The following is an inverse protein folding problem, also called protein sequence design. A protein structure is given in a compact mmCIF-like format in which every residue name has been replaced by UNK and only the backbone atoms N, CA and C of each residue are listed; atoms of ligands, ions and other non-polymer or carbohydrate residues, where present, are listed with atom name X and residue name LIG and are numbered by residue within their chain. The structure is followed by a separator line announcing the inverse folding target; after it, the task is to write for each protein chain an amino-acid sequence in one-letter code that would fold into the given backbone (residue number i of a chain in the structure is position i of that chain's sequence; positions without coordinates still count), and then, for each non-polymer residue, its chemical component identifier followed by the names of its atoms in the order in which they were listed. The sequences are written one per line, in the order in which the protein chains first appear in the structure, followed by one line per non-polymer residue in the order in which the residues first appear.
data_IF_097225191927
#
_entry.id   IF_097225191927
#
_cell.length_a   1.000
_cell.length_b   1.000
_cell.length_c   1.000
_cell.angle_alpha   90.00
_cell.angle_beta   90.00
_cell.angle_gamma   90.00
#
_symmetry.space_group_name_H-M   'P 1'
#
loop_
_entity.id
_entity.type
_entity.pdbx_description
1 polymer ?
#
# COMPACT_ATOMS: atom_id res chain seq x y z
N UNK A 1 26.50 31.75 6.07
CA UNK A 1 25.34 30.85 5.43
C UNK A 1 24.95 29.68 6.25
N UNK A 2 23.80 29.71 6.42
CA UNK A 2 23.04 28.20 6.81
C UNK A 2 23.22 27.22 5.69
N UNK A 3 23.65 26.21 5.73
CA UNK A 3 23.92 24.96 4.96
C UNK A 3 22.66 24.48 4.00
N UNK A 4 22.18 24.35 3.27
CA UNK A 4 21.41 24.24 2.61
C UNK A 4 21.02 22.65 2.87
N UNK A 5 19.72 22.24 3.12
CA UNK A 5 19.27 20.54 3.98
C UNK A 5 19.01 20.37 2.40
N UNK A 6 19.72 19.19 2.50
CA UNK A 6 19.69 18.36 0.39
C UNK A 6 18.79 18.24 1.35
N UNK A 7 17.33 18.11 0.08
CA UNK A 7 16.37 17.19 0.36
C UNK A 7 16.89 15.90 -0.44
N UNK A 8 16.63 14.69 0.22
CA UNK A 8 17.26 13.26 -0.25
C UNK A 8 15.78 12.62 -1.15
N UNK A 9 15.00 13.36 -0.85
CA UNK A 9 13.77 12.55 -1.28
C UNK A 9 13.38 13.05 -2.79
N UNK A 10 13.13 12.35 -3.93
CA UNK A 10 13.16 12.69 -5.59
C UNK A 10 11.64 13.37 -5.52
N UNK A 11 11.67 14.33 -6.34
CA UNK A 11 10.42 14.29 -7.08
C UNK A 11 9.34 13.96 -7.35
N UNK A 12 9.20 12.62 -7.82
CA UNK A 12 8.53 11.24 -8.18
C UNK A 12 7.94 10.66 -6.96
N UNK A 13 9.26 10.49 -5.67
CA UNK A 13 8.98 10.13 -3.99
C UNK A 13 7.79 11.13 -3.62
N UNK A 14 7.76 12.49 -3.85
CA UNK A 14 6.91 13.60 -3.13
C UNK A 14 5.44 13.23 -4.36
N UNK A 15 5.58 13.44 -5.03
CA UNK A 15 4.64 13.01 -6.04
C UNK A 15 3.43 11.67 -5.67
N UNK A 16 4.02 10.54 -5.51
CA UNK A 16 3.31 9.76 -4.76
C UNK A 16 2.90 9.90 -3.71
N UNK A 17 3.43 10.76 -3.37
CA UNK A 17 3.09 10.95 -1.43
C UNK A 17 1.36 11.75 -1.77
N UNK A 18 1.63 12.89 -2.68
CA UNK A 18 0.82 13.34 -2.64
C UNK A 18 -0.62 13.13 -3.67
N UNK A 19 0.02 12.26 -4.39
CA UNK A 19 -0.92 11.39 -5.00
C UNK A 19 -1.41 10.17 -4.07
N UNK A 20 -0.95 9.64 -3.18
CA UNK A 20 -1.44 8.68 -2.21
C UNK A 20 -2.48 9.13 -1.40
N UNK A 21 -2.48 10.73 -0.78
CA UNK A 21 -3.14 11.27 -0.42
C UNK A 21 -4.82 12.09 -0.70
N UNK A 22 -4.27 12.05 -1.84
CA UNK A 22 -5.43 12.27 -3.07
C UNK A 22 -6.39 11.05 -2.93
N UNK A 23 -5.66 9.87 -3.14
CA UNK A 23 -6.29 8.83 -3.29
C UNK A 23 -7.84 8.39 -2.25
N UNK A 24 -6.60 9.09 -0.66
CA UNK A 24 -6.72 8.31 0.50
C UNK A 24 -8.58 9.44 0.38
N UNK A 25 -8.23 10.71 0.67
CA UNK A 25 -9.54 11.56 0.52
C UNK A 25 -10.62 10.98 -0.61
N UNK A 26 -10.63 10.08 -1.62
CA UNK A 26 -11.60 9.77 -2.10
C UNK A 26 -12.12 8.75 -1.75
N UNK A 27 -11.36 7.86 -1.05
CA UNK A 27 -11.90 6.76 -0.58
C UNK A 27 -12.33 6.37 1.10
N UNK A 28 -12.96 7.73 1.36
CA UNK A 28 -13.25 8.24 2.99
C UNK A 28 -12.07 8.20 4.21
N UNK A 29 -10.72 8.03 4.18
CA UNK A 29 -9.70 8.52 4.68
C UNK A 29 -9.28 9.83 4.62
N UNK A 30 -10.49 10.62 4.97
CA UNK A 30 -9.78 12.10 4.63
C UNK A 30 -9.29 12.49 6.17
N UNK A 31 -8.45 12.13 7.21
CA UNK A 31 -7.94 12.53 8.13
C UNK A 31 -6.34 11.76 7.73
N UNK A 32 -5.19 12.55 6.88
CA UNK A 32 -4.19 11.82 5.98
C UNK A 32 -3.30 13.38 6.55
N UNK A 33 -2.27 12.63 6.65
CA UNK A 33 -0.72 13.34 6.70
C UNK A 33 0.19 12.91 6.13
N UNK A 34 1.24 12.99 5.28
CA UNK A 34 2.46 12.89 5.02
C UNK A 34 3.38 12.34 5.95
N UNK A 35 4.60 12.05 6.17
CA UNK A 35 5.83 11.52 6.88
C UNK A 35 5.26 11.36 8.68
N UNK A 36 4.53 10.40 9.00
CA UNK A 36 3.62 10.20 10.03
C UNK A 36 4.29 9.36 10.65
N UNK A 37 4.98 9.89 12.33
CA UNK A 37 5.44 8.49 12.99
C UNK A 37 4.44 7.53 13.63
N UNK A 38 4.55 6.14 13.64
CA UNK A 38 3.55 5.48 13.76
C UNK A 38 3.66 5.28 15.30
N UNK A 39 2.63 5.11 16.12
CA UNK A 39 2.34 4.79 18.02
C UNK A 39 2.97 3.94 18.79
N UNK A 40 3.50 3.16 18.28
CA UNK A 40 3.90 1.58 18.41
C UNK A 40 5.47 1.50 17.78
N UNK A 41 5.98 2.12 17.30
CA UNK A 41 7.21 2.26 16.60
C UNK A 41 7.78 3.59 16.04
N UNK A 42 8.99 3.59 15.92
CA UNK A 42 9.97 4.41 15.92
C UNK A 42 9.60 5.27 14.43
N UNK A 43 9.23 3.92 13.97
CA UNK A 43 9.08 4.47 12.19
C UNK A 43 8.17 5.28 11.70
N UNK A 44 8.85 5.80 10.53
CA UNK A 44 7.90 7.59 9.69
C UNK A 44 7.22 6.30 8.27
N UNK A 45 6.15 6.47 8.90
CA UNK A 45 5.22 6.22 7.04
C UNK A 45 5.20 7.70 6.39
N UNK A 46 5.41 6.74 4.82
CA UNK A 46 5.51 7.68 3.91
C UNK A 46 4.16 8.53 3.80
N UNK A 47 2.98 8.08 3.68
CA UNK A 47 1.75 8.46 4.17
C UNK A 47 0.92 7.90 5.34
N UNK A 48 -0.08 8.32 6.20
CA UNK A 48 -0.80 7.83 7.21
C UNK A 48 -2.35 8.56 6.86
N UNK A 49 -3.02 7.75 7.08
CA UNK A 49 -4.46 8.09 6.78
C UNK A 49 -5.70 7.33 7.28
N UNK A 50 -6.54 7.85 7.60
CA UNK A 50 -7.79 7.68 8.98
C UNK A 50 -8.94 7.83 8.26
N UNK A 51 -10.49 6.70 8.42
CA UNK A 51 -11.41 7.61 8.45
C UNK A 51 -12.04 8.62 9.47
N UNK A 52 -12.85 9.87 9.37
CA UNK A 52 -13.50 10.11 10.28
C UNK A 52 -14.24 9.53 11.36
N UNK A 53 -14.61 9.72 12.77
CA UNK A 53 -15.06 9.27 13.83
C UNK A 53 -14.18 8.01 14.16
N UNK A 54 -12.95 7.78 14.45
CA UNK A 54 -12.41 6.97 14.74
C UNK A 54 -12.70 5.61 15.88
N UNK A 55 -13.51 6.14 16.35
CA UNK A 55 -14.55 5.64 17.66
C UNK A 55 -15.39 4.36 16.88
N UNK A 56 -15.61 4.36 15.88
CA UNK A 56 -16.77 3.71 14.96
C UNK A 56 -16.06 2.47 14.86
N UNK A 57 -17.21 1.33 14.64
CA UNK A 57 -17.05 0.13 14.27
C UNK A 57 -16.21 -0.22 12.57
N UNK A 58 -16.45 0.63 12.12
CA UNK A 58 -16.29 0.34 10.38
C UNK A 58 -15.02 1.78 10.58
N UNK A 59 -14.58 2.00 11.22
CA UNK A 59 -13.47 3.23 10.96
C UNK A 59 -11.84 2.16 10.82
N UNK A 60 -11.24 2.64 10.17
CA UNK A 60 -10.23 2.13 9.10
C UNK A 60 -9.06 3.42 9.36
N UNK A 61 -8.00 2.77 9.77
CA UNK A 61 -6.51 4.03 9.33
C UNK A 61 -5.82 3.02 8.16
N UNK A 62 -5.08 3.39 7.62
CA UNK A 62 -4.31 3.30 6.00
C UNK A 62 -2.77 3.75 6.38
N UNK A 63 -2.29 2.61 6.12
CA UNK A 63 -0.61 3.04 5.68
C UNK A 63 0.08 2.88 4.32
N UNK A 64 0.61 4.16 3.73
CA UNK A 64 0.83 3.75 2.40
C UNK A 64 2.48 3.98 2.29
N UNK A 65 3.13 2.91 1.60
CA UNK A 65 4.34 3.21 1.51
C UNK A 65 4.79 3.43 0.00
N UNK A 66 5.38 4.50 0.01
CA UNK A 66 5.69 5.26 -1.72
C UNK A 66 6.90 4.39 -1.92
N UNK A 67 7.41 3.85 -3.66
CA UNK A 67 8.64 3.81 -3.45
C UNK A 67 8.84 4.20 -4.87
N UNK A 68 9.29 5.11 -5.38
CA UNK A 68 9.55 5.55 -6.98
C UNK A 68 10.86 5.07 -7.32
N UNK A 69 11.40 4.01 -7.02
CA UNK A 69 12.69 3.64 -7.30
C UNK A 69 12.56 2.21 -6.79
N UNK A 70 12.98 0.95 -8.15
CA UNK A 70 13.15 -0.58 -7.78
C UNK A 70 14.32 -0.57 -6.42
N UNK A 71 15.41 0.06 -6.51
CA UNK A 71 16.42 -0.37 -5.53
C UNK A 71 15.89 0.05 -4.29
N UNK A 72 14.97 1.07 -4.26
CA UNK A 72 14.46 1.46 -2.48
C UNK A 72 13.62 0.13 -2.01
N UNK A 73 12.81 -0.11 -3.13
CA UNK A 73 11.61 -1.78 -3.13
C UNK A 73 12.29 -2.58 -2.36
N UNK A 74 13.48 -2.53 -3.63
CA UNK A 74 14.57 -4.14 -3.27
C UNK A 74 15.10 -3.71 -1.49
N UNK A 75 15.64 -2.44 -0.78
CA UNK A 75 16.30 -2.28 -0.29
C UNK A 75 15.14 -2.70 0.84
N UNK A 76 14.24 -2.23 0.97
CA UNK A 76 13.50 -2.98 1.89
C UNK A 76 12.83 -3.91 1.92
N UNK A 77 12.29 -4.68 1.09
CA UNK A 77 12.26 -6.52 1.13
C UNK A 77 13.15 -7.20 0.98
N UNK A 78 14.52 -6.93 1.02
CA UNK A 78 15.57 -7.86 1.17
C UNK A 78 16.14 -8.61 2.06
N UNK A 79 15.80 -9.77 2.00
CA UNK A 79 16.71 -10.57 3.00
C UNK A 79 16.59 -12.51 2.43
N UNK A 80 16.81 -12.48 1.25
CA UNK A 80 17.27 -13.81 1.21
C UNK A 80 17.55 -13.65 -0.53
N UNK A 81 18.93 -14.34 -0.89
CA UNK A 81 19.24 -14.30 -2.40
C UNK A 81 18.85 -15.95 -2.73
N UNK A 82 17.71 -15.32 -4.24
CA UNK A 82 17.12 -16.66 -4.77
C UNK A 82 15.37 -16.73 -4.69
N UNK A 83 15.24 -16.00 -3.50
CA UNK A 83 13.42 -15.75 -3.23
C UNK A 83 12.68 -15.35 -4.21
N UNK A 84 13.34 -14.68 -4.98
CA UNK A 84 12.43 -14.00 -5.95
C UNK A 84 12.34 -14.68 -6.95
N UNK A 85 13.19 -15.45 -7.60
CA UNK A 85 13.14 -16.44 -8.71
C UNK A 85 12.19 -17.80 -8.75
N UNK A 86 12.27 -17.45 -7.33
CA UNK A 86 11.63 -18.98 -6.71
C UNK A 86 9.80 -18.37 -6.82
N UNK A 87 9.63 -17.32 -6.40
CA UNK A 87 8.20 -16.69 -6.31
C UNK A 87 7.73 -16.56 -8.18
N UNK A 88 8.53 -15.88 -8.96
CA UNK A 88 8.16 -15.29 -10.26
C UNK A 88 8.04 -16.98 -10.38
N UNK A 89 8.57 -18.13 -10.49
CA UNK A 89 8.08 -19.63 -11.03
C UNK A 89 7.06 -19.68 -10.52
N UNK A 90 6.79 -19.99 -9.08
CA UNK A 90 5.50 -20.29 -8.38
C UNK A 90 4.14 -18.79 -8.66
N UNK A 91 4.55 -18.18 -8.98
CA UNK A 91 3.77 -17.29 -9.88
C UNK A 91 3.14 -17.12 -10.99
N UNK A 92 4.07 -17.78 -11.99
CA UNK A 92 3.53 -18.72 -13.33
C UNK A 92 2.96 -19.16 -13.18
N UNK A 93 3.49 -20.60 -12.57
CA UNK A 93 2.72 -21.73 -12.22
C UNK A 93 1.30 -21.43 -11.73
N UNK A 94 1.02 -20.51 -11.41
CA UNK A 94 -0.61 -20.13 -10.63
C UNK A 94 -0.82 -19.63 -11.63
N UNK A 95 -0.78 -18.42 -12.55
CA UNK A 95 -1.11 -18.21 -13.48
C UNK A 95 -1.93 -18.97 -14.54
N UNK A 96 -0.45 -19.68 -14.91
CA UNK A 96 -0.98 -21.19 -16.00
C UNK A 96 -2.54 -21.76 -15.52
N UNK A 97 -2.29 -21.89 -13.97
CA UNK A 97 -3.31 -23.15 -13.72
C UNK A 97 -4.60 -22.01 -13.68
N UNK A 98 -4.45 -20.86 -13.07
CA UNK A 98 -5.80 -20.51 -13.75
C UNK A 98 -5.93 -20.40 -14.57
N UNK A 99 -5.48 -19.71 -16.09
CA UNK A 99 -6.08 -19.82 -17.14
C UNK A 99 -6.45 -21.21 -17.31
N UNK A 100 -5.80 -22.19 -17.30
CA UNK A 100 -6.48 -23.48 -17.27
C UNK A 100 -7.99 -23.78 -16.95
N UNK A 101 -8.36 -23.13 -15.49
CA UNK A 101 -9.47 -23.56 -15.38
C UNK A 101 -10.53 -22.59 -15.70
N UNK A 102 -10.04 -21.16 -15.84
CA UNK A 102 -10.99 -20.37 -16.65
C UNK A 102 -11.33 -20.89 -18.24
N UNK A 103 -10.43 -21.87 -18.80
CA UNK A 103 -10.82 -22.47 -20.17
C UNK A 103 -12.12 -23.50 -19.75
N UNK A 104 -11.71 -24.26 -18.80
CA UNK A 104 -12.42 -25.93 -18.05
C UNK A 104 -13.64 -25.14 -17.42
N UNK A 105 -13.61 -24.01 -16.63
CA UNK A 105 -15.14 -23.44 -15.99
C UNK A 105 -15.30 -22.04 -16.40
N UNK A 106 -15.95 -21.79 -18.00
CA UNK A 106 -16.30 -21.08 -18.34
C UNK A 106 -17.86 -20.25 -17.80
N UNK A 107 -18.00 -20.90 -16.46
CA UNK A 107 -19.51 -20.34 -15.96
C UNK A 107 -18.61 -18.97 -14.84
N UNK A 108 -17.15 -19.50 -14.48
CA UNK A 108 -16.52 -18.52 -13.47
C UNK A 108 -16.63 -17.20 -14.41
N UNK A 109 -17.01 -17.12 -15.12
CA UNK A 109 -16.29 -15.61 -15.91
C UNK A 109 -16.83 -14.61 -15.18
N UNK A 110 -16.56 -13.33 -15.13
CA UNK A 110 -17.46 -12.25 -14.68
C UNK A 110 -18.32 -11.43 -15.89
N UNK A 111 -18.13 -11.73 -17.24
CA UNK A 111 -18.98 -10.92 -17.86
C UNK A 111 -18.78 -9.56 -17.88
N UNK A 112 -17.70 -8.85 -17.60
CA UNK A 112 -17.65 -8.03 -17.70
C UNK A 112 -16.87 -7.65 -19.13
N UNK A 113 -16.59 -8.35 -19.76
CA UNK A 113 -16.22 -7.28 -21.15
C UNK A 113 -16.29 -8.30 -22.44
N UNK A 114 -16.57 -7.29 -23.19
CA UNK A 114 -17.46 -8.12 -24.48
C UNK A 114 -16.69 -9.20 -25.11
N UNK A 115 -15.74 -9.39 -25.12
CA UNK A 115 -15.40 -10.84 -25.38
C UNK A 115 -14.50 -12.33 -24.59
N UNK A 116 -14.97 -12.78 -24.24
CA UNK A 116 -14.83 -14.06 -23.34
C UNK A 116 -13.27 -13.97 -22.58
N UNK A 117 -12.63 -14.40 -24.27
CA UNK A 117 -10.83 -14.09 -24.06
C UNK A 117 -10.38 -13.07 -22.94
N UNK A 118 -10.98 -11.85 -22.67
CA UNK A 118 -10.30 -10.85 -22.05
C UNK A 118 -11.01 -11.03 -20.48
N UNK A 119 -12.29 -11.20 -21.01
CA UNK A 119 -13.32 -11.39 -19.88
C UNK A 119 -12.44 -12.38 -18.05
N UNK A 120 -12.40 -11.60 -17.30
CA UNK A 120 -11.77 -11.82 -15.93
C UNK A 120 -12.73 -13.72 -15.41
N UNK A 121 -11.77 -14.12 -14.44
CA UNK A 121 -12.31 -15.30 -13.90
C UNK A 121 -12.63 -14.77 -12.48
N UNK A 122 -13.64 -15.35 -11.93
CA UNK A 122 -13.85 -15.60 -10.33
C UNK A 122 -14.13 -16.80 -9.91
N UNK A 123 -12.54 -16.71 -9.43
CA UNK A 123 -12.34 -18.11 -8.20
C UNK A 123 -13.29 -17.92 -6.97
N UNK A 124 -13.75 -17.26 -6.00
CA UNK A 124 -14.37 -16.77 -5.26
C UNK A 124 -15.35 -18.20 -5.38
N UNK A 125 -15.00 -18.78 -3.81
CA UNK A 125 -16.14 -20.08 -3.99
C UNK A 125 -15.15 -21.49 -4.25
N UNK A 126 -14.52 -21.34 -5.71
CA UNK A 126 -13.74 -22.40 -6.07
C UNK A 126 -13.41 -23.40 -5.20
N UNK A 127 -13.63 -24.52 -4.64
CA UNK A 127 -12.93 -25.59 -4.31
C UNK A 127 -11.92 -26.43 -5.24
N UNK A 128 -10.45 -26.32 -5.27
CA UNK A 128 -9.46 -26.60 -5.94
C UNK A 128 -8.38 -26.71 -5.87
N UNK A 129 -8.31 -28.08 -5.14
CA UNK A 129 -7.22 -28.86 -4.58
C UNK A 129 -5.40 -28.14 -4.36
N UNK A 130 -5.28 -28.45 -5.91
CA UNK A 130 -4.03 -28.29 -6.40
C UNK A 130 -3.87 -26.60 -6.03
N UNK A 131 -5.17 -25.35 -6.87
CA UNK A 131 -5.06 -24.09 -6.66
C UNK A 131 -4.70 -23.70 -4.74
N UNK A 132 -5.59 -23.80 -4.60
CA UNK A 132 -5.39 -23.70 -2.79
C UNK A 132 -4.38 -23.73 -2.54
N UNK A 133 -3.70 -25.28 -2.76
CA UNK A 133 -2.56 -25.85 -2.01
C UNK A 133 -1.17 -24.78 -2.71
N UNK A 134 -1.07 -24.45 -4.43
CA UNK A 134 -0.41 -23.89 -4.64
C UNK A 134 -0.17 -22.39 -3.95
N UNK A 135 -1.55 -21.67 -4.06
CA UNK A 135 -1.82 -20.47 -3.54
C UNK A 135 -1.20 -20.59 -2.31
N UNK A 136 -1.53 -20.91 -1.02
CA UNK A 136 -0.84 -21.39 0.05
C UNK A 136 1.23 -21.52 0.26
N UNK A 137 1.72 -22.39 -0.86
CA UNK A 137 2.24 -22.13 -0.93
C UNK A 137 3.69 -20.80 -1.40
N UNK A 138 2.49 -20.46 -2.20
CA UNK A 138 3.40 -19.18 -2.81
C UNK A 138 3.30 -18.01 -1.73
N UNK A 139 1.95 -17.95 -0.59
CA UNK A 139 2.01 -17.06 0.12
C UNK A 139 2.93 -17.28 0.73
N UNK A 140 3.15 -18.82 1.54
CA UNK A 140 4.47 -18.75 2.48
C UNK A 140 5.54 -18.43 2.02
N UNK A 141 6.34 -18.75 0.83
CA UNK A 141 7.31 -18.37 -0.10
C UNK A 141 7.22 -16.35 -0.31
N UNK A 142 6.58 -15.72 -0.19
CA UNK A 142 6.31 -15.01 -0.21
C UNK A 142 6.62 -14.10 1.21
N UNK A 143 5.58 -14.43 2.17
CA UNK A 143 5.77 -14.17 3.63
C UNK A 143 7.40 -14.69 4.06
N UNK A 144 7.93 -15.64 3.89
CA UNK A 144 9.54 -15.89 4.15
C UNK A 144 10.37 -14.69 3.19
N UNK A 145 10.14 -14.15 1.92
CA UNK A 145 10.87 -13.65 1.37
C UNK A 145 10.69 -12.03 2.20
N UNK A 146 9.77 -11.63 2.55
CA UNK A 146 9.38 -10.39 3.26
C UNK A 146 10.10 -10.36 4.59
N UNK A 147 9.80 -11.93 5.44
CA UNK A 147 10.72 -11.93 6.90
C UNK A 147 11.53 -10.90 7.50
N UNK A 148 11.31 -10.33 8.78
CA UNK A 148 12.22 -9.34 8.86
C UNK A 148 12.35 -7.86 8.38
N UNK A 149 11.73 -7.70 7.23
CA UNK A 149 11.77 -6.73 6.49
C UNK A 149 10.64 -5.56 6.60
N UNK A 150 10.37 -4.03 6.81
CA UNK A 150 9.84 -3.21 7.47
C UNK A 150 8.33 -3.24 6.78
N UNK A 151 7.77 -4.19 5.95
CA UNK A 151 6.43 -4.31 5.09
C UNK A 151 6.18 -5.88 6.55
N UNK A 152 6.87 -6.86 6.50
CA UNK A 152 6.41 -7.54 7.44
C UNK A 152 6.74 -7.13 9.04
N UNK A 153 7.40 -6.14 9.45
CA UNK A 153 6.83 -5.58 10.71
C UNK A 153 5.44 -4.67 10.37
N UNK A 154 5.45 -4.15 9.57
CA UNK A 154 4.16 -3.45 9.70
C UNK A 154 2.79 -4.14 9.61
N UNK A 155 2.72 -5.06 9.28
CA UNK A 155 1.62 -5.98 9.15
C UNK A 155 1.78 -6.45 10.51
N UNK A 156 3.03 -7.35 11.28
CA UNK A 156 3.30 -7.85 12.07
C UNK A 156 2.40 -7.12 13.52
N UNK A 157 3.22 -5.83 13.33
CA UNK A 157 2.34 -4.45 14.43
C UNK A 157 1.19 -4.25 14.49
N UNK A 158 0.18 -4.52 13.32
CA UNK A 158 -1.02 -4.03 13.10
C UNK A 158 -1.10 -2.62 12.82
N UNK A 159 0.06 -1.98 12.34
CA UNK A 159 0.44 -0.43 12.57
C UNK A 159 -1.03 0.31 11.90
N UNK A 160 -1.53 -0.74 10.90
CA UNK A 160 -3.08 0.53 10.26
C UNK A 160 -4.19 -0.72 10.30
N UNK A 161 -5.31 -0.95 10.34
CA UNK A 161 -6.23 -1.68 9.62
C UNK A 161 -6.03 -2.30 7.80
N UNK A 162 -5.21 -0.93 7.35
CA UNK A 162 -5.01 -1.09 5.70
C UNK A 162 -3.49 -0.69 5.42
N UNK A 163 -3.25 -1.46 4.13
CA UNK A 163 -1.35 -1.52 3.94
C UNK A 163 -1.43 -1.56 2.55
N UNK A 164 -0.79 -0.19 2.02
CA UNK A 164 -0.84 -0.27 0.76
C UNK A 164 0.77 -0.04 -0.20
N UNK A 165 1.13 -0.38 -0.86
CA UNK A 165 1.93 -0.15 -1.77
C UNK A 165 1.93 0.67 -2.90
N UNK A 166 2.58 2.13 -2.67
CA UNK A 166 2.44 2.70 -4.06
C UNK A 166 3.54 2.55 -4.45
N UNK A 167 3.04 2.40 -6.24
CA UNK A 167 5.15 2.59 -6.96
C UNK A 167 4.30 3.47 -8.29
N UNK A 168 5.35 3.60 -9.09
CA UNK A 168 5.36 3.29 -10.39
C UNK A 168 4.60 2.76 -11.05
N UNK A 169 4.05 2.96 -12.17
CA UNK A 169 4.08 1.82 -13.37
C UNK A 169 5.19 0.63 -13.61
N UNK A 170 4.86 -0.38 -13.85
CA UNK A 170 6.09 -1.50 -13.97
C UNK A 170 7.47 -1.60 -12.86
N UNK A 171 7.29 -0.77 -11.72
CA UNK A 171 8.25 -1.31 -10.23
C UNK A 171 8.27 -1.93 -10.19
N UNK A 172 7.21 -2.73 -9.27
CA UNK A 172 6.90 -4.11 -8.66
C UNK A 172 5.73 -5.08 -9.22
N UNK A 173 5.84 -6.15 -9.64
CA UNK A 173 5.32 -7.25 -9.90
C UNK A 173 4.31 -7.41 -9.31
N UNK A 174 3.00 -8.17 -9.31
CA UNK A 174 2.07 -8.29 -8.43
C UNK A 174 2.68 -9.73 -7.19
N UNK A 175 3.42 -10.66 -7.78
CA UNK A 175 3.95 -11.28 -7.17
C UNK A 175 5.20 -11.40 -5.98
N UNK A 176 5.72 -9.81 -5.94
CA UNK A 176 6.54 -8.88 -5.15
C UNK A 176 5.72 -8.31 -3.93
N UNK A 177 4.59 -7.89 -4.34
CA UNK A 177 3.95 -7.39 -3.00
C UNK A 177 3.46 -8.27 -1.89
N UNK A 178 4.17 -8.05 -0.79
CA UNK A 178 4.12 -8.57 0.65
C UNK A 178 3.09 -9.12 0.79
N UNK A 179 2.17 -10.48 1.34
CA UNK A 179 0.75 -10.76 1.42
C UNK A 179 0.51 -10.07 2.55
N UNK A 180 -0.97 -10.38 2.31
CA UNK A 180 -2.06 -8.87 2.93
C UNK A 180 -2.16 -7.68 2.41
N UNK A 181 -0.95 -6.98 1.68
CA UNK A 181 -0.90 -5.57 1.17
C UNK A 181 -1.48 -5.38 -0.26
N UNK A 182 -2.12 -4.28 -0.08
CA UNK A 182 -2.48 -3.67 -1.47
C UNK A 182 -1.98 -2.44 -2.55
N UNK A 183 -1.74 -3.24 -3.46
CA UNK A 183 -1.02 -2.58 -4.88
C UNK A 183 -1.49 -1.11 -5.12
N UNK A 184 -1.35 -0.04 -5.37
CA UNK A 184 -1.40 1.46 -5.69
C UNK A 184 -0.14 1.61 -6.91
N UNK A 185 -0.75 1.39 -7.95
CA UNK A 185 0.26 1.82 -8.94
C UNK A 185 -0.47 3.03 -9.87
N UNK A 186 0.61 4.17 -10.04
CA UNK A 186 0.32 5.82 -11.04
C UNK A 186 0.14 5.28 -11.84
N UNK A 187 -1.05 5.57 -12.21
CA UNK A 187 -1.36 6.03 -13.77
C UNK A 187 -1.89 7.63 -14.33
N UNK A 188 -0.58 7.80 -15.04
CA UNK A 188 -0.57 8.97 -15.09
C UNK A 188 -0.76 10.48 -13.52
N UNK A 189 -1.68 11.10 -13.51
CA UNK A 189 -2.32 11.75 -12.49
C UNK A 189 -2.94 10.92 -11.52
N UNK A 190 -3.12 9.67 -11.37
CA UNK A 190 -4.13 9.13 -10.64
C UNK A 190 -3.17 8.21 -9.82
N UNK A 191 -3.52 7.08 -9.23
CA UNK A 191 -3.54 6.06 -8.17
C UNK A 191 -4.42 4.85 -8.69
N UNK A 192 -4.46 3.96 -9.11
CA UNK A 192 -5.36 2.43 -9.65
C UNK A 192 -4.86 1.50 -8.92
N UNK A 193 -5.79 1.17 -7.99
CA UNK A 193 -6.16 -0.14 -7.28
C UNK A 193 -5.30 -1.22 -7.64
N UNK A 194 -4.82 -2.14 -8.28
CA UNK A 194 -4.45 -3.14 -8.55
C UNK A 194 -5.05 -4.42 -7.82
N UNK A 195 -4.24 -4.35 -6.58
CA UNK A 195 -4.29 -4.94 -5.29
C UNK A 195 -5.18 -4.93 -4.40
N UNK A 196 -6.19 -5.71 -4.14
CA UNK A 196 -7.12 -5.29 -2.78
C UNK A 196 -5.94 -5.55 -1.15
N UNK A 197 -6.00 -4.85 -0.31
CA UNK A 197 -5.58 -5.42 0.87
C UNK A 197 -6.09 -5.89 1.58
N UNK A 198 -5.50 -7.00 2.71
CA UNK A 198 -6.27 -7.18 3.89
C UNK A 198 -6.68 -6.28 4.43
N UNK A 199 -8.07 -6.51 5.82
CA UNK A 199 -7.93 -5.80 6.61
C UNK A 199 -7.75 -6.33 7.66
N UNK A 200 -6.72 -5.56 8.36
CA UNK A 200 -6.34 -5.70 9.61
C UNK A 200 -7.16 -5.59 10.74
N UNK A 201 -7.36 -6.34 11.88
CA UNK A 201 -8.51 -5.74 13.21
C UNK A 201 -7.43 -4.94 13.96
N UNK A 202 -7.91 -3.85 14.46
CA UNK A 202 -7.44 -2.98 15.03
C UNK A 202 -8.55 -2.50 16.06
N UNK A 203 -7.86 -2.19 17.21
CA UNK A 203 -8.71 -1.12 18.24
C UNK A 203 -9.14 -0.07 18.55
N UNK A 204 -10.44 0.46 18.86
CA UNK A 204 -10.29 1.88 19.08
C UNK A 204 -9.40 2.91 19.29
N UNK A 205 -8.46 2.23 20.03
CA UNK A 205 -7.76 2.62 20.82
C UNK A 205 -6.16 3.10 19.95
N UNK A 206 -5.93 2.06 19.11
CA UNK A 206 -4.99 1.66 18.25
C UNK A 206 -5.21 3.15 16.99
N UNK A 207 -6.54 2.73 16.54
CA UNK A 207 -6.90 4.09 15.95
C UNK A 207 -7.06 5.13 16.22
N UNK A 208 -7.22 5.57 17.41
CA UNK A 208 -6.99 7.12 18.08
C UNK A 208 -5.63 7.43 18.17
N UNK A 209 -4.26 6.66 18.37
CA UNK A 209 -3.27 6.67 18.70
C UNK A 209 -2.68 7.38 17.05
N UNK A 210 -3.09 6.65 16.01
CA UNK A 210 -2.86 6.95 14.55
C UNK A 210 -3.20 8.39 14.86
N UNK A 211 -4.86 8.58 14.58
CA UNK A 211 -4.96 9.92 14.69
C UNK A 211 -4.24 11.11 15.44
N UNK A 212 -3.90 11.21 16.36
CA UNK A 212 -3.17 11.60 17.16
C UNK A 212 -1.62 12.02 16.70
N UNK A 213 -1.47 10.84 15.94
CA UNK A 213 0.08 11.12 15.24
C UNK A 213 -0.03 11.89 13.98
N UNK A 214 -1.25 11.61 13.34
CA UNK A 214 -1.70 12.50 11.90
C UNK A 214 -1.78 13.85 12.51
N UNK A 215 -2.95 14.01 13.47
CA UNK A 215 -2.76 15.34 14.22
C UNK A 215 -1.15 16.15 14.72
N UNK A 216 -0.61 15.68 15.21
CA UNK A 216 0.43 16.16 15.18
C UNK A 216 1.83 16.55 14.42
N UNK A 217 1.28 15.75 13.34
CA UNK A 217 2.35 16.87 12.13
C UNK A 217 1.48 17.79 11.73
N UNK A 218 0.00 17.87 11.47
CA UNK A 218 -0.59 18.87 11.17
C UNK A 218 0.05 20.48 12.01
N UNK A 219 0.30 20.06 13.41
CA UNK A 219 0.56 21.14 14.45
C UNK A 219 1.81 21.11 14.09
N UNK A 220 2.83 21.57 14.07
CA UNK A 220 4.51 21.42 13.72
C UNK A 220 4.10 21.97 12.17
N UNK A 221 3.01 22.81 11.67
CA UNK A 221 3.23 23.96 10.50
C UNK A 221 3.51 24.99 10.91
N UNK A 222 4.55 25.74 10.62
CA UNK A 222 4.90 26.84 10.74
C UNK A 222 4.41 28.10 9.90
N UNK A 223 3.89 28.71 10.21
CA UNK A 223 2.93 30.07 9.44
C UNK A 223 4.01 30.76 8.94
N UNK A 224 5.19 30.73 8.91
CA UNK A 224 6.31 31.79 8.81
C UNK A 224 7.01 30.98 7.58
N UNK A 225 6.91 29.66 6.91
CA UNK A 225 7.90 29.21 5.56
C UNK A 225 6.47 29.27 4.81
N UNK A 226 5.30 29.43 4.85
CA UNK A 226 4.23 29.18 3.42
C UNK A 226 3.67 30.61 3.10
N UNK A 227 4.40 31.48 3.79
CA UNK A 227 3.75 32.93 2.73
C UNK A 227 2.78 33.70 3.46
N UNK A 228 2.34 33.61 4.24
CA UNK A 228 1.53 34.90 4.81
C UNK A 228 2.23 35.82 5.69
N UNK A 229 2.75 36.98 4.68
CA UNK A 229 3.17 37.96 5.36
C UNK A 229 1.46 38.64 5.54
N UNK A 230 1.69 38.70 6.56
CA UNK A 230 0.41 40.29 7.30
C UNK A 230 0.67 41.26 6.63
N UNK A 231 0.44 41.99 5.86
CA UNK A 231 0.78 43.60 5.79
C UNK A 231 -0.51 43.93 6.24
N UNK A 232 -0.06 44.59 7.45
CA UNK A 232 -1.11 45.49 8.29
C UNK A 232 -1.36 46.54 7.23
N UNK A 233 -2.56 46.87 6.71
CA UNK A 233 -2.62 48.79 6.62
C UNK A 233 -2.23 49.51 7.62
N UNK A 234 -1.10 50.22 6.87
CA UNK A 234 -0.74 52.11 7.77
C UNK A 234 -2.06 52.65 7.19
N UNK A 235 -2.86 53.12 8.32
CA UNK A 235 -3.70 54.60 8.46
C UNK A 235 -2.60 55.27 9.31
#
# INVERSE_FOLDING_TARGET
MPPATKSNESAAHRELKRLALEWARAHRLVLAAAEVRLPRSGYRADVVAATPRSLSANAATAVFECKASRADFLRDSARETGGVEMLVRMSERLMALRALIGGHRPDLRRREELFPEFDAIDLRGLRHETHDRLQAEFRTAQRKLHDGTKFAKLARWRAASLLYLVVEEGLCAPHEVPDGWGLLVRRGAALELTIRPCQYETTPAERVAVVERIAAVAVRWDPVRDGLTSQRPTA
#
